data_IF_570556380575
#
_entry.id   IF_570556380575
#
_cell.length_a   1.000
_cell.length_b   1.000
_cell.length_c   1.000
_cell.angle_alpha   90.00
_cell.angle_beta   90.00
_cell.angle_gamma   90.00
#
_symmetry.space_group_name_H-M   'P 1'
#
loop_
_entity.id
_entity.type
_entity.pdbx_description
1 polymer ?
#
# COMPACT_ATOMS: atom_id res chain seq x y z
N UNK A 1 16.78 -21.53 -16.49
CA UNK A 1 15.17 -21.45 -15.57
C UNK A 1 14.71 -19.61 -15.51
N UNK A 2 15.75 -18.71 -14.46
CA UNK A 2 15.91 -17.58 -14.86
C UNK A 2 15.60 -16.20 -16.34
N UNK A 3 16.60 -17.33 -16.88
CA UNK A 3 16.78 -15.92 -18.27
C UNK A 3 14.94 -16.22 -19.11
N UNK A 4 14.06 -17.17 -19.15
CA UNK A 4 12.93 -17.42 -19.77
C UNK A 4 12.10 -16.73 -19.47
N UNK A 5 11.96 -15.84 -17.94
CA UNK A 5 11.09 -15.40 -17.36
C UNK A 5 10.62 -13.96 -18.43
N UNK A 6 12.19 -13.47 -18.01
CA UNK A 6 12.59 -12.11 -18.51
C UNK A 6 12.36 -12.13 -20.40
N UNK A 7 12.25 -13.22 -20.45
CA UNK A 7 11.88 -12.97 -21.99
C UNK A 7 10.25 -12.82 -22.21
N UNK A 8 9.30 -14.07 -21.65
CA UNK A 8 8.31 -13.73 -21.53
C UNK A 8 7.56 -12.50 -20.90
N UNK A 9 8.35 -11.74 -20.16
CA UNK A 9 7.69 -10.90 -19.64
C UNK A 9 7.88 -9.49 -20.69
N UNK A 10 8.11 -9.92 -21.94
CA UNK A 10 8.47 -9.00 -23.28
C UNK A 10 7.17 -8.44 -23.97
N UNK A 11 6.44 -9.77 -24.16
CA UNK A 11 4.89 -9.38 -25.46
C UNK A 11 4.19 -9.75 -24.53
N UNK A 12 3.55 -9.33 -23.17
CA UNK A 12 2.02 -9.73 -22.69
C UNK A 12 1.48 -7.91 -22.24
N UNK A 13 1.24 -7.51 -22.67
CA UNK A 13 1.61 -5.99 -22.32
C UNK A 13 -0.36 -5.49 -21.90
N UNK A 14 -1.40 -6.47 -21.90
CA UNK A 14 -2.51 -6.53 -21.60
C UNK A 14 -2.65 -6.93 -20.39
N UNK A 15 -2.17 -8.68 -19.60
CA UNK A 15 -1.81 -9.24 -18.79
C UNK A 15 -1.06 -8.23 -17.81
N UNK A 16 -0.46 -7.79 -17.27
CA UNK A 16 0.78 -7.37 -16.57
C UNK A 16 0.03 -5.89 -16.22
N UNK A 17 -1.44 -5.38 -16.41
CA UNK A 17 -1.30 -4.18 -16.17
C UNK A 17 -1.82 -4.23 -14.86
N UNK A 18 -2.95 -5.28 -14.61
CA UNK A 18 -4.03 -5.33 -13.58
C UNK A 18 -2.99 -6.23 -11.78
N UNK A 19 -1.78 -6.40 -12.23
CA UNK A 19 -0.51 -6.96 -11.65
C UNK A 19 0.26 -5.64 -10.87
N UNK A 20 0.58 -4.84 -12.10
CA UNK A 20 0.98 -3.42 -12.05
C UNK A 20 -0.27 -2.73 -11.16
N UNK A 21 -1.35 -2.56 -11.18
CA UNK A 21 -2.43 -1.74 -10.39
C UNK A 21 -2.40 -2.38 -9.08
N UNK A 22 -2.29 -3.91 -9.12
CA UNK A 22 -2.17 -4.72 -7.37
C UNK A 22 -0.80 -3.97 -6.62
N UNK A 23 0.09 -3.56 -6.98
CA UNK A 23 1.51 -3.76 -6.67
C UNK A 23 1.32 -2.40 -6.25
N UNK A 24 0.66 -1.19 -7.09
CA UNK A 24 1.07 0.06 -6.45
C UNK A 24 -0.21 0.29 -5.75
N UNK A 25 -1.01 -0.47 -5.54
CA UNK A 25 -2.23 0.19 -4.71
C UNK A 25 -1.55 -0.50 -3.19
N UNK A 26 -0.64 -2.04 -3.15
CA UNK A 26 -0.31 -2.48 -2.09
C UNK A 26 0.80 -1.39 -1.52
N UNK A 27 1.94 -0.97 -2.19
CA UNK A 27 2.48 0.10 -2.05
C UNK A 27 1.95 1.32 -1.84
N UNK A 28 1.22 2.29 -2.74
CA UNK A 28 0.44 2.82 -1.39
C UNK A 28 -0.36 3.09 -0.80
N UNK A 29 -0.71 1.40 0.00
CA UNK A 29 -1.40 1.29 1.20
C UNK A 29 0.26 1.48 2.62
N UNK A 30 1.24 0.96 1.52
CA UNK A 30 2.14 1.19 2.93
C UNK A 30 2.89 2.77 2.69
N UNK A 31 2.31 3.34 1.80
CA UNK A 31 3.22 4.94 1.95
C UNK A 31 1.83 5.84 2.34
N UNK A 32 0.89 5.40 2.46
CA UNK A 32 -0.31 6.09 3.44
C UNK A 32 0.04 6.77 4.62
N UNK A 33 0.36 5.96 5.71
CA UNK A 33 0.54 6.06 7.23
C UNK A 33 2.09 6.75 6.82
N UNK A 34 2.90 7.11 6.37
CA UNK A 34 3.72 7.96 6.14
C UNK A 34 3.28 9.75 5.43
N UNK A 35 2.66 9.70 4.68
CA UNK A 35 1.94 10.76 4.34
C UNK A 35 1.08 11.31 5.31
N UNK A 36 -0.24 10.49 5.96
CA UNK A 36 -0.44 10.88 7.35
C UNK A 36 0.73 11.37 8.65
N UNK A 37 1.71 11.08 8.70
CA UNK A 37 2.74 11.92 9.80
C UNK A 37 3.44 12.82 9.00
N UNK A 38 3.62 12.92 7.71
CA UNK A 38 4.22 14.29 7.18
C UNK A 38 3.07 15.48 7.00
N UNK A 39 1.86 14.83 6.85
CA UNK A 39 0.79 15.95 7.19
C UNK A 39 0.75 16.49 8.40
N UNK A 40 1.50 15.89 9.40
CA UNK A 40 1.62 16.40 11.05
C UNK A 40 0.06 15.53 11.96
N UNK A 41 -0.42 14.21 11.30
CA UNK A 41 -1.44 13.82 11.96
C UNK A 41 -0.61 13.23 13.33
N UNK A 42 0.57 13.04 13.65
CA UNK A 42 1.25 12.58 14.73
C UNK A 42 0.79 14.04 15.85
N UNK A 43 1.08 15.12 15.66
CA UNK A 43 1.13 16.30 16.49
C UNK A 43 -0.25 16.63 17.31
N UNK A 44 -1.49 15.97 16.83
CA UNK A 44 -2.30 15.46 17.51
C UNK A 44 -2.50 14.30 18.66
N UNK A 45 -1.47 13.13 18.70
CA UNK A 45 -0.99 12.56 20.10
C UNK A 45 -0.32 12.71 20.89
N UNK A 46 -0.25 12.68 21.77
CA UNK A 46 0.49 12.31 23.14
C UNK A 46 2.15 12.74 22.68
N UNK A 47 2.84 13.04 23.01
CA UNK A 47 4.79 13.19 22.90
C UNK A 47 4.80 11.49 23.10
N UNK A 48 4.67 11.10 23.92
CA UNK A 48 4.94 10.01 24.08
C UNK A 48 5.10 8.52 23.42
N UNK A 49 3.70 8.69 22.43
CA UNK A 49 2.66 8.51 22.08
C UNK A 49 3.63 8.11 20.04
N UNK A 50 4.04 9.15 20.20
CA UNK A 50 4.67 9.69 19.02
C UNK A 50 5.76 9.22 19.06
N UNK A 51 6.55 9.35 20.17
CA UNK A 51 7.86 8.99 20.08
C UNK A 51 8.36 7.11 20.11
N UNK A 52 7.27 6.69 20.46
CA UNK A 52 7.32 4.99 20.39
C UNK A 52 6.78 4.34 19.11
N UNK A 53 6.04 5.29 18.18
CA UNK A 53 5.38 4.40 17.42
C UNK A 53 6.06 4.79 16.15
N UNK A 54 6.46 6.04 16.10
CA UNK A 54 6.87 6.88 14.53
C UNK A 54 8.63 6.00 14.59
N UNK A 55 9.35 5.26 15.17
CA UNK A 55 10.22 4.74 15.01
C UNK A 55 10.11 3.13 14.64
N UNK A 56 9.13 2.71 15.40
CA UNK A 56 8.28 1.46 14.95
C UNK A 56 7.45 1.35 13.94
N UNK A 57 7.14 2.61 12.97
CA UNK A 57 6.25 2.51 12.03
C UNK A 57 7.32 2.60 11.22
N UNK A 58 8.01 3.51 10.96
CA UNK A 58 9.45 3.60 10.22
C UNK A 58 10.10 2.24 9.96
N UNK A 59 10.30 1.93 10.75
CA UNK A 59 10.99 0.31 11.36
C UNK A 59 10.20 -0.89 10.32
N UNK A 60 9.14 -0.47 10.15
CA UNK A 60 8.32 -1.70 9.82
C UNK A 60 7.95 -1.61 7.90
N UNK A 61 7.32 -0.08 7.88
CA UNK A 61 7.43 0.06 6.62
C UNK A 61 8.89 0.33 6.13
N UNK A 62 9.94 0.26 6.56
CA UNK A 62 11.43 -0.14 5.91
C UNK A 62 11.81 -1.21 5.66
N UNK A 63 11.36 -2.63 6.61
CA UNK A 63 11.26 -3.43 6.51
C UNK A 63 10.50 -4.09 5.35
N UNK A 64 8.89 -4.07 5.14
CA UNK A 64 8.53 -4.19 4.28
C UNK A 64 8.90 -3.79 2.96
N UNK A 65 9.26 -2.66 2.86
CA UNK A 65 9.53 -1.58 1.61
C UNK A 65 10.67 -2.27 1.10
N UNK A 66 11.71 -2.52 1.54
CA UNK A 66 12.89 -3.16 1.52
C UNK A 66 12.65 -4.73 0.84
N UNK A 67 11.86 -5.49 1.36
CA UNK A 67 11.57 -6.60 0.94
C UNK A 67 10.60 -6.38 -0.86
N UNK A 68 9.61 -5.97 -0.48
CA UNK A 68 8.78 -5.61 -1.73
C UNK A 68 9.83 -4.97 -2.98
N UNK A 69 10.59 -4.29 -2.71
CA UNK A 69 11.56 -3.93 -3.71
C UNK A 69 12.95 -4.45 -4.10
N UNK A 70 13.55 -5.31 -3.19
CA UNK A 70 14.22 -6.68 -3.30
C UNK A 70 14.17 -6.92 -4.74
N UNK A 71 15.42 -6.93 -5.25
CA UNK A 71 15.44 -7.93 -6.54
C UNK A 71 14.64 -9.67 -6.30
N UNK A 72 13.93 -10.37 -7.31
CA UNK A 72 13.35 -11.50 -7.05
C UNK A 72 15.03 -12.01 -7.33
N UNK A 73 14.82 -13.17 -6.64
CA UNK A 73 15.48 -14.33 -6.64
C UNK A 73 17.08 -14.52 -5.03
N UNK A 74 16.80 -13.35 -4.05
CA UNK A 74 17.64 -14.05 -2.43
C UNK A 74 16.90 -14.79 -2.19
N UNK A 75 17.86 -16.33 -2.41
CA UNK A 75 17.98 -17.43 -0.96
C UNK A 75 17.46 -16.88 0.46
N UNK A 76 16.39 -16.24 1.02
CA UNK A 76 15.87 -16.29 2.29
C UNK A 76 16.08 -17.47 3.15
N UNK A 77 16.99 -17.38 4.19
CA UNK A 77 17.18 -18.88 5.09
C UNK A 77 16.26 -19.45 5.71
N UNK A 78 15.40 -18.39 6.00
CA UNK A 78 14.50 -18.38 7.20
C UNK A 78 12.47 -17.65 6.58
N UNK A 79 12.22 -18.13 5.83
CA UNK A 79 10.97 -17.81 4.69
C UNK A 79 10.17 -17.81 6.26
N UNK A 80 10.03 -19.16 7.08
CA UNK A 80 9.14 -18.81 7.83
C UNK A 80 9.17 -17.49 9.16
N UNK A 81 10.30 -17.10 9.82
CA UNK A 81 10.10 -16.07 10.61
C UNK A 81 10.07 -15.04 9.81
N UNK A 82 10.67 -14.74 8.45
CA UNK A 82 10.85 -13.84 7.79
C UNK A 82 8.97 -13.26 7.31
N UNK A 83 8.14 -14.65 7.31
CA UNK A 83 6.91 -14.45 6.71
C UNK A 83 6.03 -13.80 8.16
N UNK A 84 6.78 -14.49 8.78
CA UNK A 84 5.48 -13.75 10.42
C UNK A 84 6.03 -11.91 10.59
N UNK A 85 7.14 -11.84 10.64
CA UNK A 85 7.76 -10.39 10.77
C UNK A 85 7.01 -9.45 9.57
N UNK A 86 6.41 -10.09 8.39
CA UNK A 86 5.98 -9.56 7.54
C UNK A 86 4.77 -9.33 7.99
N UNK A 87 3.82 -10.19 8.53
CA UNK A 87 2.33 -10.15 9.34
C UNK A 87 1.90 -9.66 10.33
N UNK A 88 3.60 -9.03 11.17
CA UNK A 88 3.56 -8.59 12.29
C UNK A 88 3.45 -6.94 11.60
N UNK A 89 4.40 -6.89 11.00
CA UNK A 89 4.41 -5.26 10.15
C UNK A 89 3.38 -4.83 9.50
N UNK A 90 2.83 -5.66 8.65
CA UNK A 90 2.03 -5.60 8.31
C UNK A 90 0.29 -4.92 9.40
N UNK A 91 0.22 -5.93 10.09
CA UNK A 91 -0.67 -5.44 11.48
C UNK A 91 -0.28 -4.32 12.65
N UNK A 92 1.00 -3.91 12.43
CA UNK A 92 1.62 -3.03 13.00
C UNK A 92 0.97 -1.70 12.12
N UNK A 93 1.35 -1.64 11.11
CA UNK A 93 0.84 -0.18 10.08
C UNK A 93 -0.81 -0.55 9.95
N UNK A 94 -1.81 -1.40 10.08
CA UNK A 94 -2.97 -1.58 10.07
C UNK A 94 -3.29 -0.36 11.52
N UNK A 95 -2.94 -1.68 12.57
CA UNK A 95 -3.39 -1.11 14.02
C UNK A 95 -3.14 0.38 13.85
N UNK A 96 -1.90 1.24 13.37
CA UNK A 96 -2.05 2.45 13.30
C UNK A 96 -2.75 3.41 12.15
N UNK A 97 -2.80 2.73 11.24
CA UNK A 97 -3.96 3.39 10.38
C UNK A 97 -5.29 3.31 11.03
N UNK A 98 -5.76 2.45 11.87
CA UNK A 98 -6.91 2.91 12.07
C UNK A 98 -6.74 3.73 13.63
N UNK A 99 -6.00 3.97 14.01
CA UNK A 99 -5.51 4.49 15.45
C UNK A 99 -5.62 6.17 14.33
N UNK A 100 -5.17 6.34 13.85
CA UNK A 100 -4.88 7.95 13.45
C UNK A 100 -5.86 8.09 12.33
N UNK A 101 -7.14 6.71 11.52
CA UNK A 101 -8.15 7.18 11.30
C UNK A 101 -8.95 7.79 12.28
N UNK A 102 -9.33 7.20 13.51
CA UNK A 102 -10.20 7.55 14.53
C UNK A 102 -9.48 9.15 15.10
N UNK A 103 -8.44 9.78 14.48
CA UNK A 103 -8.12 11.04 14.96
C UNK A 103 -8.76 12.50 14.86
N UNK A 104 -9.00 12.31 13.24
CA UNK A 104 -9.51 13.44 12.54
C UNK A 104 -11.05 13.72 13.31
N UNK A 105 -11.43 14.74 14.05
CA UNK A 105 -12.46 14.65 14.10
C UNK A 105 -13.57 14.82 12.93
N UNK A 106 -13.34 14.53 11.64
CA UNK A 106 -14.39 14.18 10.55
C UNK A 106 -15.19 12.77 11.15
N UNK A 107 -16.16 13.16 10.26
CA UNK A 107 -17.37 11.72 10.30
C UNK A 107 -16.62 10.42 9.76
N UNK A 108 -17.32 9.11 10.29
CA UNK A 108 -16.77 8.03 9.68
C UNK A 108 -16.43 8.20 7.82
N UNK A 109 -17.59 8.62 7.73
CA UNK A 109 -17.71 8.54 5.96
C UNK A 109 -16.40 9.65 5.37
N UNK A 110 -16.14 10.36 5.73
CA UNK A 110 -14.84 11.79 5.64
C UNK A 110 -13.34 11.32 5.72
N UNK A 111 -13.27 10.50 6.87
CA UNK A 111 -12.07 9.66 7.17
C UNK A 111 -11.71 8.23 6.23
N UNK A 112 -12.80 7.56 5.50
CA UNK A 112 -13.10 6.46 4.67
C UNK A 112 -12.20 7.18 3.53
N UNK A 113 -13.04 8.62 2.92
CA UNK A 113 -12.98 9.31 1.99
C UNK A 113 -11.28 10.13 1.60
N UNK A 114 -11.00 10.39 2.76
CA UNK A 114 -9.38 10.91 2.97
C UNK A 114 -8.51 9.71 2.96
N UNK A 115 -8.57 8.91 3.89
CA UNK A 115 -7.98 7.58 3.33
C UNK A 115 -8.13 7.09 2.15
N UNK A 116 -9.03 6.98 1.40
CA UNK A 116 -8.97 6.46 -0.08
C UNK A 116 -8.12 7.39 -1.08
N UNK A 117 -8.90 8.83 -0.74
CA UNK A 117 -7.70 10.05 -1.49
C UNK A 117 -6.34 10.01 -1.57
N UNK A 118 -5.84 10.24 -0.30
CA UNK A 118 -4.46 9.59 0.14
C UNK A 118 -4.10 8.20 -0.54
N UNK A 119 -4.52 7.30 -0.35
CA UNK A 119 -4.34 5.85 -0.72
C UNK A 119 -4.08 5.84 -2.25
N UNK A 120 -5.35 6.35 -2.85
CA UNK A 120 -4.82 6.78 -5.10
C UNK A 120 -3.93 7.75 -5.03
N UNK A 121 -3.58 8.65 -4.37
CA UNK A 121 -1.85 9.74 -4.69
C UNK A 121 -1.15 8.83 -4.22
N UNK A 122 -0.87 8.08 -3.08
CA UNK A 122 0.20 7.19 -3.07
C UNK A 122 0.34 6.13 -4.21
N UNK A 123 -0.64 5.56 -4.42
CA UNK A 123 -0.81 4.61 -5.62
C UNK A 123 -0.05 5.25 -7.03
N UNK A 124 -1.03 5.82 -7.20
CA UNK A 124 -0.09 6.85 -8.51
C UNK A 124 1.24 7.17 -8.64
N UNK A 125 1.93 7.42 -7.41
CA UNK A 125 3.02 7.94 -7.07
C UNK A 125 3.92 6.38 -7.55
N UNK A 126 3.48 5.54 -6.31
CA UNK A 126 4.55 4.01 -6.92
C UNK A 126 3.87 3.31 -8.65
N UNK A 127 2.83 3.86 -9.15
CA UNK A 127 2.79 3.14 -10.28
C UNK A 127 3.60 3.32 -11.22
N UNK A 128 4.81 4.55 -11.57
CA UNK A 128 5.74 4.21 -12.20
C UNK A 128 7.11 3.74 -11.72
N UNK A 129 6.83 3.41 -10.62
CA UNK A 129 8.18 2.59 -9.65
C UNK A 129 8.00 0.97 -10.48
N UNK A 130 6.97 0.79 -10.36
CA UNK A 130 6.45 -0.49 -10.41
C UNK A 130 6.18 -1.07 -11.89
N UNK A 131 5.80 0.19 -12.53
CA UNK A 131 6.16 0.13 -13.91
C UNK A 131 8.00 -0.12 -14.40
N UNK A 132 8.48 0.68 -13.86
CA UNK A 132 9.84 0.47 -14.62
C UNK A 132 10.97 -0.62 -13.75
N UNK A 133 10.65 -1.13 -12.41
CA UNK A 133 11.57 -2.07 -12.09
C UNK A 133 11.01 -3.19 -11.76
N UNK A 134 11.54 -4.31 -12.22
CA UNK A 134 10.62 -5.93 -11.42
C UNK A 134 11.01 -5.48 -10.55
N UNK A 135 10.37 -5.66 -9.37
CA UNK A 135 10.35 -5.51 -7.87
C UNK A 135 9.59 -7.51 -7.20
N UNK A 136 10.33 -7.53 -6.56
CA UNK A 136 9.53 -8.88 -6.01
C UNK A 136 8.31 -8.85 -5.56
N UNK A 137 7.52 -7.87 -5.02
CA UNK A 137 6.17 -7.70 -5.30
C UNK A 137 5.03 -8.37 -5.97
N UNK A 138 5.99 -7.83 -7.63
CA UNK A 138 5.60 -7.57 -8.61
C UNK A 138 5.45 -9.15 -8.94
N UNK A 139 6.35 -9.89 -8.86
CA UNK A 139 6.65 -11.06 -9.08
C UNK A 139 5.82 -12.27 -8.48
N UNK A 140 5.49 -11.84 -7.27
CA UNK A 140 4.66 -12.61 -5.90
C UNK A 140 3.06 -12.44 -6.39
N UNK A 141 2.85 -11.28 -7.21
CA UNK A 141 1.40 -11.08 -7.57
C UNK A 141 1.35 -11.48 -8.61
N UNK A 142 2.09 -12.04 -9.46
CA UNK A 142 2.42 -12.13 -10.96
C UNK A 142 2.09 -14.09 -10.88
N UNK A 143 2.34 -14.56 -9.95
CA UNK A 143 2.38 -16.04 -9.34
C UNK A 143 0.41 -16.10 -8.90
N UNK A 144 -0.21 -15.15 -9.01
CA UNK A 144 -1.72 -15.76 -8.27
C UNK A 144 -2.31 -15.92 -9.32
N UNK A 145 -3.47 -16.46 -9.29
CA UNK A 145 -4.48 -16.46 -10.21
C UNK A 145 -5.06 -15.14 -11.00
N UNK A 146 -5.13 -15.80 -11.78
CA UNK A 146 -5.20 -14.07 -13.01
C UNK A 146 -6.43 -13.58 -12.65
N UNK A 147 -7.93 -14.72 -12.26
CA UNK A 147 -8.69 -13.92 -11.92
C UNK A 147 -8.81 -13.72 -10.54
N UNK A 148 -8.40 -13.93 -9.72
CA UNK A 148 -8.33 -13.04 -8.24
C UNK A 148 -7.61 -11.66 -8.30
N UNK A 149 -5.96 -11.64 -9.12
CA UNK A 149 -5.45 -10.26 -9.50
C UNK A 149 -6.28 -9.49 -9.95
N UNK A 150 -7.17 -9.60 -11.19
CA UNK A 150 -8.31 -8.78 -11.55
C UNK A 150 -9.41 -8.29 -11.04
N UNK A 151 -9.51 -9.22 -10.30
CA UNK A 151 -10.78 -9.07 -9.07
C UNK A 151 -10.31 -8.11 -8.23
N UNK A 152 -9.65 -8.44 -7.53
CA UNK A 152 -8.71 -7.51 -6.58
C UNK A 152 -8.59 -6.26 -6.91
N UNK A 153 -7.75 -6.22 -8.37
CA UNK A 153 -7.58 -5.23 -8.54
C UNK A 153 -8.38 -3.96 -9.20
N UNK A 154 -9.42 -4.66 -9.48
CA UNK A 154 -11.21 -3.97 -10.21
C UNK A 154 -11.76 -3.33 -8.44
N UNK A 155 -11.75 -4.11 -7.90
CA UNK A 155 -12.35 -4.06 -6.44
C UNK A 155 -12.06 -2.73 -6.22
N UNK A 156 -10.35 -2.98 -5.72
CA UNK A 156 -9.69 -2.16 -4.81
C UNK A 156 -10.32 -0.63 -5.72
N UNK A 157 -9.93 -0.80 -6.95
CA UNK A 157 -9.74 0.70 -8.04
C UNK A 157 -11.49 1.16 -7.73
N UNK A 158 -12.89 0.30 -7.74
CA UNK A 158 -13.34 0.83 -7.69
C UNK A 158 -14.03 1.45 -5.91
N UNK A 159 -13.45 0.81 -5.30
CA UNK A 159 -13.74 0.80 -3.64
C UNK A 159 -12.90 2.85 -3.59
N UNK A 160 -11.36 2.47 -4.29
CA UNK A 160 -10.91 3.76 -3.97
C UNK A 160 -11.33 5.19 -4.45
N UNK A 161 -12.14 5.09 -5.64
CA UNK A 161 -12.34 6.45 -6.70
C UNK A 161 -14.18 6.27 -6.12
N UNK A 162 -14.86 5.04 -5.50
CA UNK A 162 -16.10 5.91 -4.41
C UNK A 162 -15.97 6.13 -3.64
N UNK A 163 -14.55 5.94 -2.79
CA UNK A 163 -14.46 6.64 -1.62
C UNK A 163 -13.77 7.72 -1.83
N UNK A 164 -13.18 8.53 -2.52
CA UNK A 164 -12.90 9.29 -3.02
C UNK A 164 -13.76 10.34 -3.46
N UNK A 165 -14.56 9.82 -4.19
CA UNK A 165 -15.49 10.66 -5.06
C UNK A 165 -16.73 10.88 -3.78
N UNK A 166 -17.35 10.45 -2.88
CA UNK A 166 -18.13 10.41 -1.69
C UNK A 166 -17.85 11.53 -0.86
N UNK A 167 -16.14 11.66 -0.95
CA UNK A 167 -15.41 12.42 -0.12
C UNK A 167 -15.26 13.83 -0.74
N UNK A 168 -15.56 14.26 -2.33
CA UNK A 168 -15.44 15.45 -3.35
C UNK A 168 -16.63 15.75 -3.16
N UNK A 169 -17.88 14.92 -2.96
CA UNK A 169 -19.28 15.28 -3.25
C UNK A 169 -20.07 15.20 -2.01
N UNK A 170 -19.43 15.21 -1.15
CA UNK A 170 -19.95 15.54 -0.01
C UNK A 170 -20.30 17.11 0.12
N UNK A 171 -21.30 17.59 0.16
CA UNK A 171 -21.89 19.06 0.65
C UNK A 171 -21.03 19.80 1.88
N UNK A 172 -20.29 20.45 1.56
CA UNK A 172 -20.10 20.95 3.28
C UNK A 172 -21.46 21.27 4.13
N UNK A 173 -21.17 20.88 5.23
CA UNK A 173 -22.46 21.07 6.07
C UNK A 173 -22.45 22.87 6.30
N UNK A 174 -21.33 23.52 6.32
CA UNK A 174 -21.07 25.09 6.51
C UNK A 174 -21.41 26.39 5.18
N UNK A 175 -21.93 25.67 4.05
CA UNK A 175 -22.39 26.76 3.23
C UNK A 175 -23.85 26.99 2.90
#
# INVERSE_FOLDING_TARGET
MLIDQICCTRNQPMAYFPVVVLSSVVMGLLLTPMIYIAIGALSGFAMGFAFLSLPALLACTLILSYRFLARPGVRESSRARLSAVESIAWLLVGSFLFVISDFTLLTPSERFGLFCTLLLIASFLAAPWMALRPCALVVRIAQWPKSLVLACSLSATVLLIMGSAIYLYKPDPFL
#
